data_IF_486950837478
#
_entry.id   IF_486950837478
#
_cell.length_a   1.000
_cell.length_b   1.000
_cell.length_c   1.000
_cell.angle_alpha   90.00
_cell.angle_beta   90.00
_cell.angle_gamma   90.00
#
_symmetry.space_group_name_H-M   'P 1'
#
loop_
_entity.id
_entity.type
_entity.pdbx_description
1 polymer ?
#
# COMPACT_ATOMS: atom_id res chain seq x y z
N UNK A 1 -7.48 0.74 -15.09
CA UNK A 1 -7.17 -0.59 -14.40
C UNK A 1 -5.70 -1.44 -14.91
N UNK A 2 -5.67 -1.40 -16.29
CA UNK A 2 -4.43 -1.58 -16.78
C UNK A 2 -3.12 -1.14 -15.95
N UNK A 3 -2.99 -0.13 -15.62
CA UNK A 3 -2.43 1.06 -14.72
C UNK A 3 -2.17 0.20 -13.28
N UNK A 4 -2.72 -1.04 -12.49
CA UNK A 4 -2.86 -1.22 -11.32
C UNK A 4 -1.92 -2.77 -11.57
N UNK A 5 -0.93 -3.03 -10.94
CA UNK A 5 -0.29 -4.06 -10.76
C UNK A 5 -0.41 -4.46 -9.35
N UNK A 6 -1.11 -6.27 -9.28
CA UNK A 6 -1.02 -6.80 -8.01
C UNK A 6 -0.21 -7.98 -7.90
N UNK A 7 0.59 -8.24 -6.80
CA UNK A 7 1.43 -8.70 -6.29
C UNK A 7 1.80 -9.26 -4.94
N UNK A 8 2.64 -10.16 -4.76
CA UNK A 8 3.10 -10.20 -3.38
C UNK A 8 4.68 -10.09 -2.85
N UNK A 9 5.11 -9.91 -1.92
CA UNK A 9 6.24 -9.62 -1.50
C UNK A 9 6.61 -10.27 -0.29
N UNK A 10 8.29 -10.34 0.09
CA UNK A 10 8.39 -11.31 0.68
C UNK A 10 8.97 -10.30 2.05
N UNK A 11 9.11 -10.91 3.47
CA UNK A 11 9.21 -9.94 4.89
C UNK A 11 10.41 -9.38 4.47
N UNK A 12 10.23 -8.19 5.13
CA UNK A 12 11.43 -7.34 5.14
C UNK A 12 10.95 -6.64 6.55
N UNK A 13 11.85 -6.42 7.66
CA UNK A 13 11.61 -6.31 8.77
C UNK A 13 12.86 -4.83 8.31
N UNK A 14 11.43 -3.71 9.09
CA UNK A 14 11.93 -2.17 9.46
C UNK A 14 11.24 -1.74 10.92
N UNK A 15 11.47 -1.41 11.68
CA UNK A 15 11.72 -0.85 13.20
C UNK A 15 12.04 1.14 12.94
N UNK A 16 11.25 1.30 11.98
CA UNK A 16 11.52 2.74 12.16
C UNK A 16 11.16 4.01 13.39
N UNK A 17 11.64 4.80 13.68
CA UNK A 17 11.40 5.64 15.13
C UNK A 17 9.75 5.66 15.03
N UNK A 18 8.86 5.51 16.31
CA UNK A 18 8.00 6.14 16.68
C UNK A 18 7.15 7.29 16.17
N UNK A 19 6.59 7.49 15.70
CA UNK A 19 5.49 8.88 15.04
C UNK A 19 6.29 9.52 13.83
N UNK A 20 6.93 8.50 13.02
CA UNK A 20 7.80 8.90 11.70
C UNK A 20 6.80 9.41 10.85
N UNK A 21 5.63 8.48 10.52
CA UNK A 21 4.28 8.71 9.79
C UNK A 21 3.70 9.90 9.70
N UNK A 22 3.39 10.77 11.38
CA UNK A 22 2.32 12.06 11.39
C UNK A 22 3.24 13.19 11.00
N UNK A 23 4.40 13.33 10.88
CA UNK A 23 5.23 13.96 10.42
C UNK A 23 5.60 14.13 8.60
N UNK A 24 3.70 14.28 8.26
CA UNK A 24 3.45 14.26 6.75
C UNK A 24 4.13 14.97 5.69
N UNK A 25 4.41 16.60 6.33
CA UNK A 25 4.90 17.62 5.28
C UNK A 25 6.60 17.57 5.29
N UNK A 26 6.90 17.13 6.47
CA UNK A 26 8.66 16.58 6.35
C UNK A 26 8.72 15.58 5.48
N UNK A 27 8.03 14.22 5.22
CA UNK A 27 7.49 13.16 3.98
C UNK A 27 7.68 13.45 2.95
N UNK A 28 6.88 14.44 2.70
CA UNK A 28 6.76 14.52 1.77
C UNK A 28 8.09 15.62 0.83
N UNK A 29 8.45 16.67 1.87
CA UNK A 29 9.39 17.49 1.42
C UNK A 29 10.85 16.31 1.45
N UNK A 30 10.64 15.62 2.07
CA UNK A 30 12.06 14.24 1.78
C UNK A 30 12.03 13.75 0.63
N UNK A 31 10.70 13.10 0.23
CA UNK A 31 10.15 12.64 -0.85
C UNK A 31 10.40 13.49 -2.47
N UNK A 32 10.48 14.65 -2.23
CA UNK A 32 10.60 15.47 -3.19
C UNK A 32 11.93 15.86 -3.47
N UNK A 33 13.05 16.01 -2.29
CA UNK A 33 13.79 17.09 -2.41
C UNK A 33 14.75 15.40 -2.71
N UNK A 34 14.76 14.36 -2.51
CA UNK A 34 15.76 12.84 -2.49
C UNK A 34 15.12 12.30 -4.08
N UNK A 35 13.85 12.45 -4.45
CA UNK A 35 13.21 12.58 -5.46
C UNK A 35 12.98 10.53 -4.93
N UNK A 36 12.38 10.40 -4.07
CA UNK A 36 11.48 8.73 -3.34
C UNK A 36 10.40 8.77 -3.97
N UNK A 37 9.88 7.41 -3.46
CA UNK A 37 8.63 6.94 -4.36
C UNK A 37 8.01 6.73 -2.19
N UNK A 38 7.27 7.56 -2.06
CA UNK A 38 6.69 6.93 -1.03
C UNK A 38 5.82 5.42 -0.63
N UNK A 39 6.34 4.49 -0.19
CA UNK A 39 5.78 3.43 0.11
C UNK A 39 5.02 3.52 1.16
N UNK A 40 3.54 2.74 1.20
CA UNK A 40 2.59 2.99 1.82
C UNK A 40 1.58 2.00 2.08
N UNK A 41 0.80 1.86 3.03
CA UNK A 41 0.02 0.78 3.31
C UNK A 41 -1.14 1.91 3.31
N UNK A 42 -2.21 2.03 1.88
CA UNK A 42 -3.13 2.37 1.47
C UNK A 42 -4.22 2.51 2.41
N UNK A 43 -4.67 1.33 3.04
CA UNK A 43 -5.37 1.18 4.21
C UNK A 43 -5.25 1.85 5.24
N UNK A 44 -3.98 2.23 5.70
CA UNK A 44 -4.25 3.10 7.13
C UNK A 44 -3.92 4.49 6.31
N UNK A 45 -2.72 4.97 5.36
CA UNK A 45 -2.40 6.42 5.59
C UNK A 45 -2.48 6.83 3.32
N UNK A 46 -2.55 7.61 2.89
CA UNK A 46 -2.03 8.25 1.75
C UNK A 46 -0.99 8.11 1.39
N UNK A 47 -0.51 8.43 -0.14
CA UNK A 47 0.51 8.61 -0.28
C UNK A 47 0.92 10.05 -0.45
N UNK A 48 2.41 10.62 -0.17
CA UNK A 48 2.44 11.88 0.11
C UNK A 48 3.51 12.38 -1.54
N UNK A 49 4.53 11.17 -2.23
CA UNK A 49 5.02 11.35 -2.86
C UNK A 49 4.50 11.66 -4.05
N UNK A 50 4.70 12.98 -5.50
CA UNK A 50 4.35 13.25 -6.40
C UNK A 50 4.79 12.22 -7.35
N UNK A 51 5.25 11.68 -7.34
CA UNK A 51 5.83 10.48 -8.58
C UNK A 51 4.60 10.13 -9.09
N UNK A 52 5.18 9.41 -10.55
CA UNK A 52 3.82 8.93 -11.64
C UNK A 52 3.70 7.76 -10.84
N UNK A 53 4.64 6.65 -10.11
CA UNK A 53 4.40 5.72 -10.14
C UNK A 53 3.85 5.97 -8.29
N UNK A 54 2.80 5.05 -8.01
CA UNK A 54 2.80 4.19 -6.52
C UNK A 54 2.86 2.98 -5.83
N UNK A 55 3.44 3.42 -4.94
CA UNK A 55 3.77 2.00 -4.52
C UNK A 55 3.59 1.83 -3.31
N UNK A 56 2.82 0.72 -3.11
CA UNK A 56 1.83 -0.15 -1.74
C UNK A 56 2.13 -1.18 -1.22
N UNK A 57 2.57 -1.15 0.52
CA UNK A 57 2.96 -2.52 0.68
C UNK A 57 1.82 -2.66 1.83
N UNK A 58 1.10 -3.58 1.92
CA UNK A 58 -0.27 -3.97 2.81
C UNK A 58 0.40 -4.98 4.14
N UNK A 59 -0.17 -4.67 5.37
CA UNK A 59 0.83 -5.83 6.04
C UNK A 59 -0.42 -6.64 7.13
N UNK A 60 -1.70 -5.98 6.73
CA UNK A 60 -2.59 -6.36 7.69
C UNK A 60 -3.29 -4.81 8.18
N UNK A 61 -4.38 -5.34 9.15
CA UNK A 61 -4.99 -3.93 9.42
C UNK A 61 -4.96 -3.89 11.56
N UNK A 62 -3.86 -5.43 11.51
CA UNK A 62 -3.71 -4.87 13.10
C UNK A 62 -3.21 -4.09 14.39
N UNK A 63 -3.34 -4.06 15.41
CA UNK A 63 -2.78 -2.66 16.07
C UNK A 63 -1.98 -2.39 15.56
N UNK A 64 -0.86 -3.47 15.63
CA UNK A 64 0.69 -3.60 15.31
C UNK A 64 0.97 -3.82 13.86
N UNK A 65 1.72 -2.77 13.61
CA UNK A 65 2.21 -2.79 11.90
C UNK A 65 2.63 -4.01 11.05
N UNK A 66 3.80 -4.17 12.02
CA UNK A 66 4.83 -5.28 11.88
C UNK A 66 4.06 -6.63 12.12
N UNK A 67 2.94 -6.94 13.03
CA UNK A 67 2.17 -8.08 12.77
C UNK A 67 1.29 -8.35 11.36
N UNK A 68 2.66 -9.49 10.83
CA UNK A 68 1.76 -9.64 9.52
C UNK A 68 0.91 -10.84 9.54
N UNK A 69 0.32 -11.10 10.62
CA UNK A 69 -1.00 -12.56 10.62
C UNK A 69 -2.02 -11.80 10.65
N UNK A 70 -2.57 -11.90 9.25
CA UNK A 70 -3.67 -11.18 9.01
C UNK A 70 -4.13 -12.37 7.75
N UNK A 71 -5.73 -11.99 7.16
CA UNK A 71 -6.42 -12.31 6.64
C UNK A 71 -7.40 -11.40 6.03
N UNK A 72 -7.19 -10.83 5.20
CA UNK A 72 -8.16 -9.81 4.55
C UNK A 72 -9.78 -10.14 4.13
N UNK A 73 -10.02 -9.83 4.89
CA UNK A 73 -11.92 -10.20 4.70
C UNK A 73 -12.16 -9.30 3.03
N UNK A 74 -13.12 -9.78 2.41
CA UNK A 74 -13.69 -9.62 1.47
C UNK A 74 -14.64 -8.37 1.29
N UNK A 75 -15.17 -7.47 2.72
CA UNK A 75 -15.19 -6.16 2.43
C UNK A 75 -14.21 -5.42 2.69
N UNK A 76 -12.95 -5.40 3.36
CA UNK A 76 -11.63 -4.67 2.93
C UNK A 76 -10.88 -4.92 2.00
N UNK A 77 -11.44 -5.62 0.90
CA UNK A 77 -10.57 -6.38 -0.47
C UNK A 77 -11.63 -5.56 -1.39
N UNK A 78 -12.91 -5.22 -1.22
CA UNK A 78 -13.33 -4.37 -2.03
C UNK A 78 -13.20 -2.85 -1.64
N UNK A 79 -12.72 -2.23 -0.16
CA UNK A 79 -12.53 -0.87 -0.01
C UNK A 79 -10.86 -0.80 -0.56
N UNK A 80 -10.22 -1.92 -0.34
CA UNK A 80 -8.88 -1.47 -1.18
C UNK A 80 -9.17 -1.33 -2.56
N UNK A 81 -10.07 -2.38 -3.20
CA UNK A 81 -10.28 -2.13 -4.68
C UNK A 81 -10.55 -0.81 -4.92
N UNK A 82 -11.67 -0.12 -4.05
CA UNK A 82 -12.49 1.14 -4.53
C UNK A 82 -11.18 2.32 -4.39
N UNK A 83 -10.05 2.65 -3.40
CA UNK A 83 -9.22 3.41 -2.73
C UNK A 83 -8.04 2.96 -4.06
N UNK A 84 -7.83 1.68 -5.05
CA UNK A 84 -6.99 1.91 -5.76
C UNK A 84 -7.20 2.30 -7.17
N UNK A 85 -8.56 2.24 -7.13
CA UNK A 85 -9.22 3.00 -8.56
C UNK A 85 -9.19 4.18 -8.23
N UNK A 86 -9.47 5.13 -7.42
CA UNK A 86 -9.41 6.55 -6.84
C UNK A 86 -8.09 6.86 -7.36
N UNK A 87 -6.97 6.25 -6.83
CA UNK A 87 -5.47 6.68 -6.87
C UNK A 87 -4.97 6.48 -8.64
N UNK A 88 -5.46 5.77 -8.83
CA UNK A 88 -5.52 5.14 -10.32
C UNK A 88 -5.79 6.12 -11.68
N UNK A 89 -6.63 7.48 -11.21
CA UNK A 89 -6.80 9.11 -11.75
C UNK A 89 -5.69 9.49 -11.78
N UNK A 90 -4.82 9.35 -10.66
CA UNK A 90 -3.27 10.47 -10.24
C UNK A 90 -2.18 10.16 -11.06
N UNK A 91 -2.42 8.25 -10.83
CA UNK A 91 -0.79 7.80 -10.66
C UNK A 91 -0.74 6.60 -12.07
N UNK A 92 0.22 6.91 -12.74
CA UNK A 92 0.31 6.47 -14.07
C UNK A 92 0.58 4.95 -14.19
N UNK A 93 0.89 4.66 -12.75
CA UNK A 93 1.42 2.80 -12.51
C UNK A 93 1.11 3.08 -10.90
N UNK A 94 0.55 1.89 -10.39
CA UNK A 94 0.16 1.34 -9.05
C UNK A 94 0.74 0.10 -9.16
N UNK A 95 1.72 -0.28 -7.58
CA UNK A 95 2.01 -1.72 -7.40
C UNK A 95 1.38 -1.59 -5.95
N UNK A 96 0.76 -2.53 -6.08
CA UNK A 96 -0.15 -3.47 -4.93
C UNK A 96 0.28 -4.49 -4.20
N UNK A 97 1.42 -4.56 -3.46
CA UNK A 97 1.82 -5.48 -3.06
C UNK A 97 1.04 -6.21 -1.44
N UNK A 98 0.83 -7.47 -1.37
CA UNK A 98 0.57 -8.09 -0.35
C UNK A 98 2.03 -8.43 0.51
N UNK A 99 1.82 -8.21 1.95
CA UNK A 99 3.01 -8.86 2.75
C UNK A 99 2.34 -9.61 4.10
N UNK A 100 0.96 -9.59 4.07
CA UNK A 100 0.37 -10.17 5.49
C UNK A 100 0.36 -11.95 5.09
N UNK A 101 -0.10 -12.45 6.00
CA UNK A 101 0.10 -14.10 6.09
C UNK A 101 -0.32 -14.89 4.73
N UNK A 102 -1.53 -14.24 4.90
CA UNK A 102 -2.72 -14.69 4.05
C UNK A 102 -2.19 -14.24 2.17
N UNK A 103 -1.51 -13.51 2.18
CA UNK A 103 -1.13 -12.35 0.55
C UNK A 103 -1.26 -13.01 -0.48
N UNK A 104 -1.14 -14.45 -0.76
CA UNK A 104 -1.53 -15.00 -2.32
C UNK A 104 -2.90 -15.25 -2.11
N UNK A 105 -3.96 -15.81 -1.07
CA UNK A 105 -5.12 -15.88 -1.43
C UNK A 105 -5.84 -14.37 -1.80
N UNK A 106 -5.64 -13.15 -0.67
CA UNK A 106 -5.86 -12.30 -0.81
C UNK A 106 -5.49 -11.28 -2.00
N UNK A 107 -4.33 -11.62 -2.67
CA UNK A 107 -3.80 -10.94 -3.94
C UNK A 107 -4.59 -11.67 -5.37
N UNK A 108 -5.36 -12.83 -4.94
CA UNK A 108 -5.83 -13.36 -5.75
C UNK A 108 -7.62 -12.93 -5.99
N UNK A 109 -7.81 -12.64 -4.70
CA UNK A 109 -9.00 -12.41 -4.52
C UNK A 109 -9.86 -10.73 -4.53
N UNK A 110 -8.42 -10.04 -5.03
CA UNK A 110 -8.66 -8.25 -5.19
C UNK A 110 -8.84 -8.58 -6.36
N UNK A 111 -7.73 -9.38 -7.31
CA UNK A 111 -7.58 -9.13 -9.00
C UNK A 111 -8.85 -9.52 -9.37
N UNK A 112 -9.69 -10.90 -9.01
CA UNK A 112 -11.04 -11.22 -9.30
C UNK A 112 -12.10 -9.82 -9.50
N UNK A 113 -11.44 -8.91 -7.87
CA UNK A 113 -12.50 -7.88 -7.69
C UNK A 113 -12.26 -6.39 -8.96
N UNK A 114 -10.81 -6.86 -9.14
CA UNK A 114 -10.33 -5.59 -10.18
C UNK A 114 -10.45 -6.12 -11.57
N UNK A 115 -11.22 -7.26 -12.07
CA UNK A 115 -11.23 -7.55 -13.16
C UNK A 115 -12.76 -7.18 -13.74
#
# INVERSE_FOLDING_TARGET
MENIRIGTCGYGFYQPPNNWNDHVSELEQICEDLNLIHVVDIMRRKPVSTHSICYIRLHGLNKNEYDYNYDYSKQELVSLAEKLIELSETFDTIYCMFNNYEMYSNAKQLKKILS
#
